data_IF_767228473796
#
_entry.id   IF_767228473796
#
_cell.length_a   1.000
_cell.length_b   1.000
_cell.length_c   1.000
_cell.angle_alpha   90.00
_cell.angle_beta   90.00
_cell.angle_gamma   90.00
#
_symmetry.space_group_name_H-M   'P 1'
#
loop_
_entity.id
_entity.type
_entity.pdbx_description
1 polymer ?
#
# COMPACT_ATOMS: atom_id res chain seq x y z
N UNK A 1 -22.55 -5.36 8.04
CA UNK A 1 -21.05 -6.29 8.67
C UNK A 1 -19.91 -4.85 9.32
N UNK A 2 -19.68 -5.25 10.29
CA UNK A 2 -18.60 -4.45 10.78
C UNK A 2 -17.70 -3.83 10.23
N UNK A 3 -17.15 -2.54 10.44
CA UNK A 3 -15.82 -1.88 9.63
C UNK A 3 -14.68 -2.67 9.70
N UNK A 4 -14.48 -3.47 11.25
CA UNK A 4 -13.35 -3.50 11.70
C UNK A 4 -13.03 -4.96 11.40
N UNK A 5 -13.72 -6.05 10.02
CA UNK A 5 -13.12 -6.79 9.80
C UNK A 5 -12.56 -6.71 8.73
N UNK A 6 -13.17 -5.64 8.12
CA UNK A 6 -12.48 -5.33 6.57
C UNK A 6 -11.27 -4.99 6.82
N UNK A 7 -10.86 -3.88 7.59
CA UNK A 7 -9.22 -3.24 8.41
C UNK A 7 -8.55 -4.74 8.54
N UNK A 8 -9.21 -5.41 9.35
CA UNK A 8 -8.10 -6.77 10.04
C UNK A 8 -8.00 -8.14 8.78
N UNK A 9 -8.79 -8.09 7.97
CA UNK A 9 -9.01 -8.91 6.40
C UNK A 9 -7.97 -8.29 5.29
N UNK A 10 -8.06 -6.92 5.09
CA UNK A 10 -6.86 -5.99 4.40
C UNK A 10 -5.36 -5.97 5.25
N UNK A 11 -5.17 -5.90 6.05
CA UNK A 11 -3.91 -5.75 6.82
C UNK A 11 -3.79 -7.65 6.90
N UNK A 12 -4.44 -8.44 7.63
CA UNK A 12 -3.86 -9.79 7.16
C UNK A 12 -3.19 -10.01 5.45
N UNK A 13 -4.16 -9.61 4.51
CA UNK A 13 -3.11 -9.57 3.26
C UNK A 13 -2.02 -8.97 2.67
N UNK A 14 -2.02 -7.61 3.46
CA UNK A 14 -0.80 -6.81 3.19
C UNK A 14 -0.39 -7.51 4.10
N UNK A 15 -0.37 -8.00 5.48
CA UNK A 15 1.56 -8.53 5.84
C UNK A 15 1.88 -9.64 5.20
N UNK A 16 0.48 -10.41 4.62
CA UNK A 16 0.91 -11.64 3.68
C UNK A 16 1.73 -11.23 2.97
N UNK A 17 1.55 -10.41 2.10
CA UNK A 17 2.29 -9.85 0.78
C UNK A 17 3.58 -9.26 1.24
N UNK A 18 3.69 -8.76 2.34
CA UNK A 18 4.98 -7.88 2.90
C UNK A 18 5.87 -9.93 3.43
N UNK A 19 5.43 -11.18 3.83
CA UNK A 19 6.08 -11.83 4.47
C UNK A 19 6.62 -12.23 2.89
N UNK A 20 5.62 -12.70 1.79
CA UNK A 20 6.14 -12.78 0.43
C UNK A 20 7.73 -12.28 -0.11
N UNK A 21 7.44 -11.28 0.31
CA UNK A 21 8.79 -10.20 -0.59
C UNK A 21 9.85 -10.12 1.22
N UNK A 22 10.06 -10.62 1.54
CA UNK A 22 10.75 -11.07 2.84
C UNK A 22 10.88 -9.08 3.58
N UNK A 23 9.84 -8.77 3.45
CA UNK A 23 9.70 -7.61 4.32
C UNK A 23 9.38 -7.64 5.55
N UNK A 24 10.79 -7.46 6.71
CA UNK A 24 10.63 -7.63 8.06
C UNK A 24 9.17 -6.60 8.48
N UNK A 25 8.21 -7.34 9.42
CA UNK A 25 6.94 -7.03 9.90
C UNK A 25 6.75 -6.84 11.29
N UNK A 26 7.07 -5.74 11.96
CA UNK A 26 6.81 -5.26 13.37
C UNK A 26 5.41 -5.44 13.70
N UNK A 27 5.22 -5.98 15.72
CA UNK A 27 3.74 -6.12 15.34
C UNK A 27 3.43 -4.89 15.86
N UNK A 28 3.59 -3.70 16.35
CA UNK A 28 3.64 -2.61 16.32
C UNK A 28 3.34 -1.05 15.43
N UNK A 29 3.62 -2.28 13.52
CA UNK A 29 3.08 -1.11 12.84
C UNK A 29 2.05 -1.32 12.52
N UNK A 30 1.40 -0.08 11.70
CA UNK A 30 -0.33 -0.35 11.59
C UNK A 30 -0.05 -0.55 10.10
N UNK A 31 -1.65 -0.84 9.35
CA UNK A 31 -1.85 -1.17 8.28
C UNK A 31 -1.21 -0.49 6.88
N UNK A 32 -0.79 1.06 7.55
CA UNK A 32 -0.69 2.38 6.45
C UNK A 32 0.98 1.98 6.33
N UNK A 33 1.92 1.96 7.66
CA UNK A 33 3.22 1.88 7.70
C UNK A 33 3.41 0.11 7.14
N UNK A 34 2.97 -1.07 6.76
CA UNK A 34 2.98 -2.25 6.11
C UNK A 34 2.91 -1.80 4.73
N UNK A 35 1.86 -1.04 4.40
CA UNK A 35 1.31 -0.61 2.77
C UNK A 35 2.74 0.34 2.46
N UNK A 36 2.74 1.45 3.10
CA UNK A 36 4.07 1.77 2.88
C UNK A 36 5.70 0.96 2.59
N UNK A 37 6.02 0.56 3.42
CA UNK A 37 6.61 -0.71 3.01
C UNK A 37 7.16 -1.89 1.80
N UNK A 38 5.52 -2.19 1.63
CA UNK A 38 5.22 -2.79 0.62
C UNK A 38 5.19 -2.24 -0.82
N UNK A 39 5.15 -0.95 -0.72
CA UNK A 39 5.40 -0.02 -1.88
C UNK A 39 6.38 0.47 -2.09
N UNK A 40 7.43 0.70 -1.43
CA UNK A 40 8.65 0.72 -1.71
C UNK A 40 9.62 -0.70 -2.09
N UNK A 41 9.27 -1.67 -2.00
CA UNK A 41 9.80 -3.51 -2.85
C UNK A 41 9.19 -3.37 -4.20
N UNK A 42 7.68 -2.97 -4.35
CA UNK A 42 7.28 -3.34 -5.50
C UNK A 42 8.11 -3.01 -6.78
N UNK A 43 8.47 -3.60 -7.61
CA UNK A 43 8.52 -3.28 -9.07
C UNK A 43 7.60 -2.59 -9.56
N UNK A 44 7.95 -1.70 -10.91
CA UNK A 44 7.06 -0.85 -11.61
C UNK A 44 6.16 -1.56 -12.25
N UNK A 45 6.35 -3.13 -12.67
CA UNK A 45 5.28 -3.29 -13.27
C UNK A 45 4.19 -4.08 -12.31
N UNK A 46 3.85 -5.09 -10.97
CA UNK A 46 3.25 -4.75 -9.78
C UNK A 46 2.69 -3.96 -9.35
N UNK A 47 3.13 -2.70 -9.41
CA UNK A 47 3.18 -1.42 -8.68
C UNK A 47 1.80 -0.46 -9.77
N UNK A 48 2.08 -0.83 -11.13
CA UNK A 48 0.93 -0.54 -12.35
C UNK A 48 -0.15 -1.05 -12.06
N UNK A 49 -0.27 -2.67 -11.64
CA UNK A 49 -0.98 -3.32 -11.81
C UNK A 49 -2.01 -3.37 -10.25
N UNK A 50 -1.67 -2.85 -9.31
CA UNK A 50 -1.91 -2.55 -8.22
C UNK A 50 -2.56 -1.07 -7.67
N UNK A 51 -1.73 -0.24 -8.78
CA UNK A 51 -2.51 1.06 -8.89
C UNK A 51 -4.14 1.12 -9.65
N UNK A 52 -4.03 0.10 -11.20
CA UNK A 52 -5.32 -0.08 -11.58
C UNK A 52 -6.36 -0.86 -10.59
N UNK A 53 -5.91 -1.78 -10.12
CA UNK A 53 -7.10 -2.53 -8.76
C UNK A 53 -7.66 -1.18 -8.04
N UNK A 54 -6.68 -0.78 -7.61
CA UNK A 54 -7.23 0.12 -6.04
C UNK A 54 -7.86 1.44 -6.90
N UNK A 55 -8.15 1.71 -7.90
CA UNK A 55 -9.21 2.78 -8.79
C UNK A 55 -9.80 2.29 -9.02
N UNK A 56 -9.84 0.68 -9.73
CA UNK A 56 -11.60 0.31 -9.53
C UNK A 56 -12.12 0.29 -8.47
N UNK A 57 -11.62 -0.35 -8.04
CA UNK A 57 -11.90 -0.29 -6.08
C UNK A 57 -12.62 0.71 -5.63
N UNK A 58 -11.86 1.66 -6.00
CA UNK A 58 -12.70 3.66 -5.63
C UNK A 58 -13.51 3.64 -6.26
N UNK A 59 -13.63 3.01 -7.69
CA UNK A 59 -14.84 3.79 -8.51
C UNK A 59 -16.09 2.78 -8.40
N UNK A 60 -15.94 1.68 -7.28
CA UNK A 60 -16.53 1.20 -7.08
C UNK A 60 -17.32 1.54 -5.64
N UNK A 61 -16.59 2.57 -4.82
CA UNK A 61 -16.68 3.28 -3.70
C UNK A 61 -16.63 1.80 -2.51
N UNK A 62 -15.41 0.98 -2.91
CA UNK A 62 -15.08 -0.05 -1.53
C UNK A 62 -15.05 0.70 -0.36
N UNK A 63 -13.97 1.92 -0.25
CA UNK A 63 -14.11 2.17 0.62
C UNK A 63 -12.48 3.52 0.96
N UNK A 64 -12.79 4.61 1.61
CA UNK A 64 -12.07 5.64 1.26
C UNK A 64 -10.51 4.98 1.72
N UNK A 65 -10.65 3.68 2.69
CA UNK A 65 -8.79 3.28 2.77
C UNK A 65 -8.21 2.81 1.56
N UNK A 66 -8.76 3.07 0.14
CA UNK A 66 -8.26 2.83 -1.14
C UNK A 66 -7.90 3.63 -1.63
N UNK A 67 -8.53 4.93 -1.26
CA UNK A 67 -7.44 6.32 -1.51
C UNK A 67 -6.45 6.51 -1.09
N UNK A 68 -6.18 6.47 0.10
CA UNK A 68 -4.94 6.06 1.11
C UNK A 68 -3.99 5.54 0.53
N UNK A 69 -3.89 4.06 0.14
CA UNK A 69 -3.58 2.80 -0.68
C UNK A 69 -2.55 3.80 -1.82
N UNK A 70 -3.93 3.90 -2.42
CA UNK A 70 -3.82 4.41 -4.01
C UNK A 70 -2.32 5.85 -3.85
N UNK A 71 -3.10 6.76 -3.20
CA UNK A 71 -2.05 7.86 -3.05
C UNK A 71 -0.47 7.49 -2.39
N UNK A 72 -0.20 6.40 -1.53
CA UNK A 72 1.12 6.24 -1.35
C UNK A 72 1.96 5.37 -1.90
N UNK A 73 0.92 4.81 -2.89
CA UNK A 73 1.42 3.85 -4.01
C UNK A 73 2.03 4.73 -5.04
N UNK A 74 1.17 5.77 -5.66
CA UNK A 74 1.36 7.14 -6.49
C UNK A 74 2.64 7.24 -6.14
N UNK A 75 3.07 7.94 -4.76
CA UNK A 75 4.24 9.14 -3.94
C UNK A 75 5.51 8.22 -4.21
N UNK A 76 5.20 6.77 -3.87
CA UNK A 76 6.79 6.16 -3.58
C UNK A 76 7.33 6.14 -5.39
N UNK A 77 6.38 5.64 -6.23
CA UNK A 77 6.65 5.79 -7.52
C UNK A 77 6.96 7.69 -9.06
N UNK A 78 6.37 8.20 -7.78
CA UNK A 78 5.92 9.35 -8.08
C UNK A 78 7.46 10.15 -8.07
N UNK A 79 8.52 9.55 -7.15
CA UNK A 79 9.63 10.16 -6.33
C UNK A 79 10.84 10.43 -7.17
N UNK A 80 10.41 10.15 -8.47
CA UNK A 80 11.76 10.61 -9.19
C UNK A 80 11.71 12.62 -9.21
N UNK A 81 11.02 13.19 -8.48
CA UNK A 81 10.69 15.06 -8.55
C UNK A 81 11.10 15.04 -6.97
N UNK A 82 12.14 14.86 -6.45
CA UNK A 82 12.14 15.44 -5.29
C UNK A 82 13.78 14.93 -4.74
N UNK A 83 14.81 14.82 -5.13
CA UNK A 83 15.97 15.03 -4.83
C UNK A 83 16.37 16.32 -4.06
N UNK A 84 15.84 16.39 -2.76
CA UNK A 84 17.21 17.34 -2.31
C UNK A 84 18.00 16.19 -0.80
N UNK A 85 18.90 15.60 -1.38
CA UNK A 85 20.06 15.31 -1.24
C UNK A 85 21.13 16.51 -0.79
N UNK A 86 20.92 17.57 0.52
CA UNK A 86 22.43 18.31 0.77
C UNK A 86 22.18 17.84 2.31
N UNK A 87 23.47 17.28 2.38
CA UNK A 87 24.78 17.90 2.10
C UNK A 87 25.05 18.20 3.70
#
# INVERSE_FOLDING_TARGET
MNHESVLEELYTEVAKTCSMYEIPINPSMDYLELWTKLAQVLDPETSRLLQLGLAEDIADRKGSVFEQMLEILQKEQGGLIGNQHFG
#
